data_IF_436844386847
#
_entry.id   IF_436844386847
#
_cell.length_a   1.000
_cell.length_b   1.000
_cell.length_c   1.000
_cell.angle_alpha   90.00
_cell.angle_beta   90.00
_cell.angle_gamma   90.00
#
_symmetry.space_group_name_H-M   'P 1'
#
loop_
_entity.id
_entity.type
_entity.pdbx_description
1 polymer ?
#
# COMPACT_ATOMS: atom_id res chain seq x y z
N UNK A 1 -15.13 -23.00 -12.97
CA UNK A 1 -13.95 -22.35 -12.79
C UNK A 1 -12.67 -22.80 -11.64
N UNK A 2 -11.30 -23.41 -12.12
CA UNK A 2 -10.81 -23.58 -11.04
C UNK A 2 -10.27 -22.40 -9.96
N UNK A 3 -10.14 -22.47 -8.76
CA UNK A 3 -10.19 -21.30 -8.09
C UNK A 3 -8.21 -21.01 -8.11
N UNK A 4 -7.79 -19.89 -8.37
CA UNK A 4 -6.54 -19.70 -8.32
C UNK A 4 -5.60 -19.71 -7.30
N UNK A 5 -4.84 -20.31 -7.02
CA UNK A 5 -3.94 -20.30 -6.08
C UNK A 5 -2.89 -19.32 -5.89
N UNK A 6 -2.70 -18.26 -5.70
CA UNK A 6 -1.57 -17.15 -5.62
C UNK A 6 -0.75 -16.68 -5.01
N UNK A 7 0.36 -17.15 -5.30
CA UNK A 7 1.34 -16.61 -4.31
C UNK A 7 2.71 -15.30 -4.86
N UNK A 8 2.89 -14.31 -4.45
CA UNK A 8 4.11 -13.72 -4.12
C UNK A 8 5.04 -14.37 -4.44
N UNK A 9 6.21 -14.57 -5.02
CA UNK A 9 7.33 -15.21 -4.78
C UNK A 9 8.56 -14.43 -4.80
N UNK A 10 8.72 -13.40 -5.40
CA UNK A 10 9.71 -12.20 -5.50
C UNK A 10 9.10 -10.80 -5.15
N UNK A 11 10.15 -9.75 -4.51
CA UNK A 11 9.54 -8.37 -4.85
C UNK A 11 10.43 -7.64 -4.61
N UNK A 12 10.92 -6.30 -5.07
CA UNK A 12 11.60 -5.58 -5.50
C UNK A 12 11.38 -4.08 -5.00
N UNK A 13 11.80 -3.03 -4.45
CA UNK A 13 11.20 -1.56 -4.13
C UNK A 13 12.43 -0.25 -5.01
N UNK A 14 11.86 0.71 -5.79
CA UNK A 14 12.74 1.57 -6.12
C UNK A 14 12.05 2.57 -5.48
N UNK A 15 13.07 3.77 -5.43
CA UNK A 15 12.29 5.08 -5.20
C UNK A 15 12.83 6.24 -6.24
N UNK A 16 11.81 7.09 -6.50
CA UNK A 16 12.56 7.87 -7.42
C UNK A 16 14.00 9.31 -7.76
N UNK A 17 13.96 9.05 -6.06
CA UNK A 17 15.20 9.82 -5.56
C UNK A 17 16.60 9.17 -5.97
N UNK A 18 16.57 7.69 -6.00
CA UNK A 18 17.54 6.87 -5.90
C UNK A 18 17.48 5.99 -7.30
N UNK A 19 17.80 6.83 -8.71
CA UNK A 19 17.20 6.21 -9.69
C UNK A 19 18.04 4.65 -10.28
N UNK A 20 19.18 4.37 -10.04
CA UNK A 20 20.48 3.50 -9.80
C UNK A 20 20.13 2.66 -9.16
N UNK A 21 19.34 3.02 -8.08
CA UNK A 21 19.08 1.29 -6.81
C UNK A 21 17.77 0.69 -7.23
N UNK A 22 17.64 -0.49 -6.84
CA UNK A 22 16.79 -1.51 -7.01
C UNK A 22 17.08 -2.24 -5.65
N UNK A 23 15.80 -2.05 -4.94
CA UNK A 23 16.30 -3.02 -3.36
C UNK A 23 14.87 -4.30 -4.00
N UNK A 24 15.60 -5.67 -3.59
CA UNK A 24 15.07 -6.50 -4.09
C UNK A 24 15.69 -7.65 -3.22
N UNK A 25 17.03 -8.10 -3.25
CA UNK A 25 17.75 -8.98 -2.05
C UNK A 25 17.93 -9.06 -0.35
N UNK A 26 17.56 -7.63 -0.40
CA UNK A 26 17.87 -7.54 0.90
C UNK A 26 15.82 -7.21 1.79
N UNK A 27 14.87 -7.18 0.84
CA UNK A 27 13.89 -7.11 1.52
C UNK A 27 13.53 -8.46 2.35
N UNK A 28 13.07 -8.41 3.81
CA UNK A 28 12.46 -9.43 4.25
C UNK A 28 11.00 -9.41 4.13
N UNK A 29 10.30 -8.45 4.09
CA UNK A 29 8.91 -7.79 4.46
C UNK A 29 8.31 -6.82 3.47
N UNK A 30 7.25 -6.58 3.07
CA UNK A 30 6.73 -5.46 2.11
C UNK A 30 5.16 -5.19 2.88
N UNK A 31 5.29 -4.65 3.58
CA UNK A 31 3.26 -4.26 3.46
C UNK A 31 3.12 -3.16 2.67
N UNK A 32 2.09 -3.89 1.94
CA UNK A 32 1.01 -2.84 1.11
C UNK A 32 -0.25 -2.34 1.90
N UNK A 33 -0.35 -1.18 0.98
CA UNK A 33 -1.42 -0.05 1.58
C UNK A 33 -2.68 -1.14 2.03
N UNK A 34 -3.16 -0.95 3.36
CA UNK A 34 -4.72 -1.75 3.53
C UNK A 34 -5.31 -0.77 3.32
N UNK A 35 -6.71 -1.39 2.57
CA UNK A 35 -8.18 -0.51 1.81
C UNK A 35 -9.29 -0.87 3.01
N UNK A 36 -9.03 0.53 3.87
CA UNK A 36 -10.25 0.30 5.47
C UNK A 36 -11.33 1.27 4.88
N UNK A 37 -12.09 1.02 4.67
CA UNK A 37 -13.60 2.07 4.97
C UNK A 37 -13.65 2.26 6.13
N UNK A 38 -13.79 3.96 6.36
CA UNK A 38 -14.35 4.25 7.61
C UNK A 38 -15.76 3.98 8.34
N UNK A 39 -15.90 3.42 9.61
CA UNK A 39 -17.22 3.17 10.13
C UNK A 39 -16.77 3.94 11.60
N UNK A 40 -18.51 4.25 11.44
CA UNK A 40 -19.15 4.17 13.30
C UNK A 40 -19.51 3.66 13.39
N UNK A 41 -19.71 3.24 15.02
CA UNK A 41 -20.71 2.34 15.68
C UNK A 41 -22.02 3.64 16.41
N UNK A 42 -23.27 2.89 15.97
CA UNK A 42 -23.92 3.55 16.23
C UNK A 42 -25.35 2.84 16.87
N UNK A 43 -25.61 3.24 18.39
CA UNK A 43 -26.32 2.86 19.23
C UNK A 43 -27.92 3.94 19.44
N UNK A 44 -28.95 3.24 18.65
CA UNK A 44 -30.50 4.13 18.78
C UNK A 44 -30.55 4.42 20.31
N UNK A 45 -30.84 5.22 20.96
CA UNK A 45 -31.08 5.26 22.32
C UNK A 45 -32.52 4.75 21.95
N UNK A 46 -33.07 3.71 23.09
CA UNK A 46 -34.33 2.98 22.97
C UNK A 46 -34.49 1.53 22.37
N UNK A 47 -33.46 1.38 21.25
CA UNK A 47 -33.00 0.39 20.53
C UNK A 47 -32.87 -1.25 21.49
N UNK A 48 -33.22 -1.83 21.39
CA UNK A 48 -32.99 -2.86 21.88
C UNK A 48 -32.28 -4.61 21.38
N UNK A 49 -31.45 -3.86 20.21
CA UNK A 49 -31.14 -4.92 19.08
C UNK A 49 -29.35 -4.42 19.35
N UNK A 50 -29.10 -5.03 18.25
CA UNK A 50 -27.66 -5.16 18.32
C UNK A 50 -26.80 -3.46 17.62
N UNK A 51 -26.04 -3.08 18.10
CA UNK A 51 -24.94 -2.01 17.37
C UNK A 51 -25.09 -2.34 15.98
N UNK A 52 -24.94 -1.07 15.38
CA UNK A 52 -25.06 -1.07 13.89
C UNK A 52 -23.67 -0.21 13.69
N UNK A 53 -22.87 -0.69 12.66
CA UNK A 53 -21.73 0.28 12.03
C UNK A 53 -22.29 0.96 11.02
N UNK A 54 -22.22 1.89 10.89
CA UNK A 54 -22.39 2.91 9.54
C UNK A 54 -21.42 3.27 9.04
N UNK A 55 -20.81 3.23 7.43
CA UNK A 55 -19.82 3.86 6.94
C UNK A 55 -19.46 5.42 6.90
N UNK A 56 -18.95 6.30 7.14
CA UNK A 56 -18.58 7.25 6.91
C UNK A 56 -18.15 7.48 5.71
N UNK A 57 -17.99 6.91 4.75
CA UNK A 57 -18.15 7.49 3.57
C UNK A 57 -16.50 7.93 3.41
N UNK A 58 -15.07 7.59 4.16
CA UNK A 58 -13.86 8.12 4.22
C UNK A 58 -13.27 6.81 4.77
N UNK A 59 -12.06 6.81 3.28
CA UNK A 59 -11.04 5.52 3.63
C UNK A 59 -9.92 6.33 4.44
N UNK A 60 -9.83 4.57 5.48
CA UNK A 60 -8.48 5.34 6.59
C UNK A 60 -7.22 5.53 5.68
N UNK A 61 -6.84 6.18 6.32
CA UNK A 61 -5.19 6.68 5.89
C UNK A 61 -4.40 5.38 5.71
N UNK A 62 -3.94 5.76 4.44
CA UNK A 62 -3.02 4.47 3.87
C UNK A 62 -2.01 4.34 4.06
N UNK A 63 -1.13 3.22 4.24
CA UNK A 63 0.32 3.10 5.15
C UNK A 63 0.83 2.19 4.54
N UNK A 64 2.07 2.22 3.95
CA UNK A 64 3.26 1.13 3.70
C UNK A 64 4.63 1.00 4.56
N UNK A 65 4.98 -0.15 4.50
CA UNK A 65 6.13 -0.54 5.40
C UNK A 65 7.15 -1.12 4.43
N UNK A 66 7.97 -1.42 4.77
CA UNK A 66 9.37 -1.92 4.07
C UNK A 66 10.37 -2.13 5.33
N UNK A 67 10.28 -4.03 5.22
CA UNK A 67 11.29 -4.29 6.44
C UNK A 67 12.52 -5.26 4.91
N UNK A 68 13.92 -4.37 5.73
CA UNK A 68 15.22 -4.55 4.86
C UNK A 68 16.39 -5.35 6.05
N UNK A 69 17.38 -6.08 5.57
CA UNK A 69 18.11 -6.35 6.47
C UNK A 69 19.42 -5.40 6.01
N UNK A 70 20.20 -5.02 6.41
CA UNK A 70 21.23 -4.04 6.77
C UNK A 70 20.79 -2.71 7.26
N UNK A 71 21.98 -1.52 6.92
CA UNK A 71 21.04 -0.39 6.80
C UNK A 71 22.06 0.35 6.07
N UNK A 72 20.89 1.32 5.03
CA UNK A 72 21.43 1.95 3.79
C UNK A 72 21.13 3.40 4.21
N UNK A 73 22.71 3.63 4.05
CA UNK A 73 22.36 5.11 4.18
C UNK A 73 21.80 5.94 3.11
N UNK A 74 21.65 5.46 2.13
CA UNK A 74 20.95 5.84 0.81
C UNK A 74 19.19 6.55 1.21
N UNK A 75 18.62 5.73 1.94
CA UNK A 75 17.49 5.55 2.75
C UNK A 75 17.59 7.21 3.34
N UNK A 76 18.78 7.04 4.41
CA UNK A 76 18.45 8.41 5.24
C UNK A 76 18.57 9.57 4.18
N UNK A 77 19.20 9.65 3.29
CA UNK A 77 19.41 10.51 2.25
C UNK A 77 17.93 11.24 1.84
N UNK A 78 17.10 10.48 1.28
CA UNK A 78 15.88 10.24 1.19
C UNK A 78 14.60 10.37 2.01
N UNK A 79 15.37 10.56 3.31
CA UNK A 79 14.32 10.55 4.71
C UNK A 79 13.32 12.15 4.92
N UNK A 80 12.16 12.38 4.76
CA UNK A 80 11.30 12.66 4.34
C UNK A 80 11.32 13.76 3.21
N UNK A 81 11.59 13.54 1.99
CA UNK A 81 11.66 13.98 1.01
C UNK A 81 10.43 13.43 0.21
N UNK A 82 9.55 13.97 -0.88
CA UNK A 82 8.81 13.32 -1.33
C UNK A 82 9.09 12.50 -2.36
N UNK A 83 8.64 11.79 -2.58
CA UNK A 83 9.56 10.41 -3.64
C UNK A 83 8.12 9.65 -4.21
N UNK A 84 8.33 9.25 -5.22
CA UNK A 84 7.51 8.38 -6.01
C UNK A 84 8.25 6.67 -5.43
N UNK A 85 7.58 5.84 -5.05
CA UNK A 85 7.68 4.57 -4.85
C UNK A 85 7.24 3.75 -5.51
N UNK A 86 8.06 2.79 -6.08
CA UNK A 86 7.41 1.64 -6.82
C UNK A 86 7.75 0.08 -6.07
N UNK A 87 6.77 -0.88 -5.90
CA UNK A 87 7.12 -1.80 -5.45
C UNK A 87 6.47 -2.77 -6.26
N UNK A 88 7.55 -3.61 -6.74
CA UNK A 88 7.07 -4.90 -7.90
C UNK A 88 6.86 -5.78 -7.21
N UNK A 89 6.18 -7.14 -7.31
CA UNK A 89 5.92 -8.40 -6.85
C UNK A 89 6.19 -9.29 -8.18
N UNK A 90 6.45 -10.59 -8.18
CA UNK A 90 5.56 -11.78 -9.09
C UNK A 90 4.81 -12.27 -8.37
N UNK A 91 3.87 -12.98 -8.97
CA UNK A 91 2.53 -13.49 -8.42
C UNK A 91 2.64 -14.61 -9.40
N UNK A 92 2.49 -15.73 -8.80
CA UNK A 92 2.50 -17.14 -9.33
C UNK A 92 1.37 -17.62 -8.98
N UNK A 93 0.31 -18.35 -10.06
CA UNK A 93 -0.68 -19.11 -9.65
C UNK A 93 0.20 -20.64 -9.38
N UNK A 94 0.12 -21.25 -8.36
CA UNK A 94 0.32 -22.24 -7.93
C UNK A 94 0.14 -23.05 -8.98
N UNK A 95 -1.01 -23.57 -9.57
CA UNK A 95 -1.95 -24.84 -10.36
C UNK A 95 -1.50 -24.20 -11.69
N UNK A 96 -1.33 -23.14 -12.29
CA UNK A 96 -1.15 -23.43 -13.65
C UNK A 96 0.40 -23.06 -14.14
N UNK A 97 1.24 -22.49 -13.25
CA UNK A 97 2.46 -22.04 -13.36
C UNK A 97 2.58 -20.68 -13.64
N UNK A 98 1.61 -19.65 -14.39
CA UNK A 98 1.33 -18.70 -14.96
C UNK A 98 1.54 -17.61 -13.67
N UNK A 99 2.84 -16.78 -14.54
CA UNK A 99 3.02 -15.44 -13.35
C UNK A 99 2.89 -14.09 -13.97
N UNK A 100 2.41 -13.40 -13.33
CA UNK A 100 1.36 -12.36 -13.52
C UNK A 100 2.54 -11.00 -13.00
N UNK A 101 2.76 -9.41 -13.07
CA UNK A 101 3.68 -8.63 -12.28
C UNK A 101 2.24 -8.07 -10.95
N UNK A 102 2.66 -7.69 -10.01
CA UNK A 102 1.47 -6.98 -8.98
C UNK A 102 2.63 -5.70 -8.98
N UNK A 103 2.23 -4.67 -8.96
CA UNK A 103 2.97 -3.20 -9.09
C UNK A 103 2.08 -2.42 -8.16
N UNK A 104 2.36 -1.76 -7.22
CA UNK A 104 2.32 -0.74 -6.30
C UNK A 104 2.70 0.49 -6.42
N UNK A 105 2.33 1.41 -6.41
CA UNK A 105 3.44 2.77 -6.69
C UNK A 105 2.18 3.67 -5.99
N UNK A 106 3.37 4.74 -5.16
CA UNK A 106 2.97 5.45 -4.19
C UNK A 106 3.82 6.69 -3.98
N UNK A 107 3.36 7.49 -4.37
CA UNK A 107 3.51 9.53 -3.58
C UNK A 107 3.81 9.58 -2.59
N UNK A 108 4.65 8.75 -1.79
CA UNK A 108 4.96 9.14 0.09
C UNK A 108 6.15 10.10 -0.07
N UNK A 109 6.31 10.19 1.44
CA UNK A 109 7.80 10.04 2.40
C UNK A 109 8.09 8.72 3.04
N UNK A 110 9.40 8.97 2.71
CA UNK A 110 9.93 7.71 3.97
C UNK A 110 9.71 8.85 5.50
N UNK A 111 8.82 8.10 6.29
CA UNK A 111 8.46 9.47 7.49
C UNK A 111 9.17 8.70 8.77
N UNK A 112 9.05 6.81 8.74
CA UNK A 112 10.16 6.17 9.56
C UNK A 112 10.97 5.48 9.30
N UNK A 113 12.24 5.26 10.41
CA UNK A 113 13.04 4.47 9.82
C UNK A 113 13.29 3.46 11.26
N UNK A 114 13.18 3.06 11.65
CA UNK A 114 13.29 2.03 13.23
C UNK A 114 14.26 0.95 13.27
N UNK A 115 15.38 0.89 13.60
CA UNK A 115 15.93 -0.32 14.06
C UNK A 115 15.43 -1.07 14.71
N UNK A 116 15.44 -2.71 14.02
CA UNK A 116 15.03 -3.59 15.28
C UNK A 116 16.16 -3.73 16.28
N UNK A 117 15.40 -3.97 17.68
CA UNK A 117 16.41 -4.27 19.02
C UNK A 117 17.29 -5.48 18.94
N UNK A 118 18.31 -5.51 19.14
CA UNK A 118 19.00 -6.52 18.50
C UNK A 118 19.70 -7.17 20.54
N UNK A 119 20.02 -8.52 20.05
CA UNK A 119 21.06 -9.37 20.66
C UNK A 119 22.30 -8.93 20.60
N UNK A 120 23.42 -9.63 20.88
CA UNK A 120 24.96 -9.29 20.38
C UNK A 120 24.98 -9.74 19.30
N UNK A 121 24.60 -10.80 19.08
CA UNK A 121 24.68 -11.74 17.97
C UNK A 121 23.30 -11.97 16.95
N UNK A 122 23.50 -11.20 15.49
CA UNK A 122 22.18 -11.30 14.67
C UNK A 122 22.04 -10.82 13.63
N UNK A 123 20.83 -10.56 13.02
CA UNK A 123 20.86 -9.90 11.26
C UNK A 123 20.78 -8.60 11.86
N UNK A 124 21.14 -7.73 10.88
CA UNK A 124 20.49 -5.91 11.35
C UNK A 124 19.64 -6.05 10.44
N UNK A 125 17.98 -5.90 11.36
CA UNK A 125 17.01 -5.62 10.08
C UNK A 125 16.77 -4.13 10.50
N UNK A 126 16.06 -3.59 9.84
CA UNK A 126 15.35 -1.65 10.14
C UNK A 126 13.87 -1.96 9.02
N UNK A 127 12.68 -1.58 9.71
CA UNK A 127 11.65 -1.13 9.39
C UNK A 127 12.16 0.15 8.60
N UNK A 128 11.40 0.33 7.48
CA UNK A 128 11.08 1.81 6.63
C UNK A 128 9.76 2.23 6.91
N UNK A 129 9.17 3.02 7.50
CA UNK A 129 7.69 3.27 7.16
C UNK A 129 7.55 4.21 6.10
N UNK A 130 6.38 4.27 5.01
CA UNK A 130 6.17 5.25 3.85
C UNK A 130 4.60 5.94 4.64
N UNK A 131 4.95 7.27 4.64
CA UNK A 131 3.61 7.76 5.18
C UNK A 131 3.86 9.06 4.49
N UNK A 132 2.29 9.74 5.02
CA UNK A 132 2.21 10.79 3.78
C UNK A 132 1.86 10.60 2.30
N UNK A 133 1.10 9.21 1.80
CA UNK A 133 1.13 8.81 0.90
C UNK A 133 -0.17 9.92 0.28
N UNK A 134 0.14 10.56 -0.76
CA UNK A 134 -0.70 11.97 -1.68
C UNK A 134 -1.27 11.09 -2.98
N UNK A 135 -0.79 10.17 -3.47
CA UNK A 135 -1.10 9.04 -4.47
C UNK A 135 -1.01 7.80 -4.44
N UNK A 136 -1.96 7.01 -4.59
CA UNK A 136 -1.57 5.55 -4.69
C UNK A 136 -2.08 4.97 -5.97
N UNK A 137 -1.56 3.71 -6.69
CA UNK A 137 -2.02 2.47 -7.56
C UNK A 137 -1.89 1.16 -7.36
N UNK A 138 -2.53 0.89 -7.61
CA UNK A 138 -2.87 -0.69 -7.52
C UNK A 138 -2.67 -1.63 -8.54
N UNK A 139 -1.69 -2.14 -9.27
CA UNK A 139 -1.91 -2.45 -10.66
C UNK A 139 -1.71 -4.11 -10.72
N UNK A 140 -2.51 -5.03 -11.19
CA UNK A 140 -2.04 -6.81 -10.85
C UNK A 140 -2.15 -7.07 -13.18
N UNK A 141 -1.59 -7.91 -13.27
CA UNK A 141 -1.25 -7.78 -14.51
C UNK A 141 -2.06 -7.01 -15.58
N UNK A 142 -1.50 -5.59 -15.48
CA UNK A 142 -1.82 -4.45 -16.31
C UNK A 142 -3.51 -4.32 -15.90
N UNK A 143 -3.80 -4.64 -15.14
CA UNK A 143 -5.44 -4.24 -14.48
C UNK A 143 -5.66 -3.11 -13.21
N UNK A 144 -6.10 -2.07 -13.31
CA UNK A 144 -5.73 -1.25 -12.23
C UNK A 144 -6.93 -1.87 -11.11
N UNK A 145 -6.56 -2.49 -10.43
CA UNK A 145 -7.55 -2.86 -8.84
C UNK A 145 -7.27 -1.66 -7.93
N UNK A 146 -6.75 -0.57 -7.39
CA UNK A 146 -7.02 0.52 -6.84
C UNK A 146 -6.32 1.52 -7.35
N UNK A 147 -6.39 2.99 -7.37
CA UNK A 147 -6.40 4.35 -8.17
C UNK A 147 -6.57 5.58 -7.44
N UNK A 148 -5.80 6.15 -6.55
CA UNK A 148 -6.27 7.37 -5.85
C UNK A 148 -4.73 8.52 -5.85
N UNK A 149 -5.65 9.10 -5.79
CA UNK A 149 -4.97 10.81 -5.77
C UNK A 149 -5.18 11.95 -4.74
N UNK A 150 -4.50 12.75 -4.57
CA UNK A 150 -5.47 13.84 -3.59
C UNK A 150 -6.24 14.49 -4.38
N UNK A 151 -6.96 14.92 -4.29
CA UNK A 151 -8.13 15.91 -4.89
C UNK A 151 -8.82 15.03 -5.82
N UNK A 152 -8.81 13.55 -5.73
CA UNK A 152 -9.49 12.65 -6.75
C UNK A 152 -10.28 11.97 -6.03
N UNK A 153 -11.64 10.96 -6.14
CA UNK A 153 -12.47 10.17 -5.94
C UNK A 153 -11.33 8.62 -6.21
N UNK A 154 -11.46 8.00 -5.16
CA UNK A 154 -10.69 6.83 -5.45
C UNK A 154 -11.78 5.90 -6.72
N UNK A 155 -10.53 5.39 -7.43
CA UNK A 155 -11.06 4.37 -8.07
C UNK A 155 -10.25 3.08 -7.71
N UNK A 156 -12.15 2.10 -7.73
CA UNK A 156 -11.97 0.65 -7.93
C UNK A 156 -11.78 -0.38 -8.94
N UNK A 157 -10.89 -1.20 -9.72
CA UNK A 157 -11.10 -1.70 -10.91
C UNK A 157 -11.13 -1.00 -11.93
N UNK A 158 -10.91 0.20 -11.91
CA UNK A 158 -10.81 1.26 -12.86
C UNK A 158 -12.40 2.14 -12.71
N UNK A 159 -13.19 2.12 -11.78
CA UNK A 159 -14.39 2.71 -11.59
C UNK A 159 -14.39 3.32 -10.44
N UNK A 160 -14.83 4.78 -10.75
CA UNK A 160 -14.90 6.00 -9.73
C UNK A 160 -16.02 5.42 -9.00
N UNK A 161 -16.27 4.78 -8.02
CA UNK A 161 -17.39 4.29 -7.25
C UNK A 161 -18.16 5.67 -6.23
N UNK A 162 -17.22 6.91 -6.62
CA UNK A 162 -17.97 7.96 -6.12
C UNK A 162 -18.49 8.96 -7.16
N UNK A 163 -18.72 8.42 -7.88
CA UNK A 163 -18.81 9.50 -9.47
C UNK A 163 -20.80 10.18 -8.64
N UNK A 164 -21.29 9.11 -8.39
CA UNK A 164 -22.47 10.18 -8.23
C UNK A 164 -22.73 11.60 -6.66
N UNK A 165 -21.87 11.27 -6.17
CA UNK A 165 -21.51 11.89 -4.94
C UNK A 165 -20.66 13.47 -6.07
N UNK A 166 -19.56 12.93 -6.40
CA UNK A 166 -18.65 14.03 -7.23
C UNK A 166 -19.67 14.81 -8.21
N UNK A 167 -20.59 14.33 -8.86
CA UNK A 167 -21.72 15.27 -9.56
C UNK A 167 -22.45 16.15 -9.10
N UNK A 168 -22.34 15.81 -7.54
CA UNK A 168 -23.65 16.49 -6.84
C UNK A 168 -23.09 17.30 -6.23
N UNK A 169 -21.58 17.58 -5.88
CA UNK A 169 -20.77 18.41 -5.23
C UNK A 169 -20.15 19.29 -6.52
N UNK A 170 -20.41 18.97 -7.61
CA UNK A 170 -19.53 19.56 -9.17
C UNK A 170 -18.48 19.65 -9.11
N UNK A 171 -17.57 18.37 -8.82
CA UNK A 171 -16.33 18.22 -8.75
C UNK A 171 -15.98 17.31 -10.01
N UNK A 172 -17.01 17.38 -10.84
CA UNK A 172 -16.73 16.59 -12.33
C UNK A 172 -16.76 17.53 -13.25
#
# INVERSE_FOLDING_TARGET
MAQKFKVMKRVSATCSELPDQVFAELIEELGFPALVDGYEDFDGAGASGPTIEISTGQMEKLTMTLKMLGNHSDLYAVFRKKAVWTFTGVVEDEVTGEKVPHEVTATCRLGGITPEAKNRTGLHKHDYELKSIMAADIVEDGKELFGWAWGESPRFAGVNIEAEDDAILGLV
#
